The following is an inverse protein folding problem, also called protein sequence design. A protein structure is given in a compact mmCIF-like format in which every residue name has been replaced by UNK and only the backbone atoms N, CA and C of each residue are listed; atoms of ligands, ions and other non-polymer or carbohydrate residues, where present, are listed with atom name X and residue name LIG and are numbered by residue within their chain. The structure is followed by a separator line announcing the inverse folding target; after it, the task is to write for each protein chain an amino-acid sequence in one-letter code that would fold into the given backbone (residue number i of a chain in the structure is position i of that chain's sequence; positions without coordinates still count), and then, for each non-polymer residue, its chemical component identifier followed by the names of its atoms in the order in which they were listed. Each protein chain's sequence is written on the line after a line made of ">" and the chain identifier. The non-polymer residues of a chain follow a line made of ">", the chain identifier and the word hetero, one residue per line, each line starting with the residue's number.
data_IF_784832472092
#
_entry.id   IF_784832472092
#
_cell.length_a   1.000
_cell.length_b   1.000
_cell.length_c   1.000
_cell.angle_alpha   90.00
_cell.angle_beta   90.00
_cell.angle_gamma   90.00
#
_symmetry.space_group_name_H-M   'P 1'
#
loop_
_entity.id
_entity.type
_entity.pdbx_description
1 polymer ?
#
# COMPACT_ATOMS: atom_id res chain seq x y z
N UNK A 1 -10.10 14.59 -5.57
CA UNK A 1 -9.30 14.57 -4.01
C UNK A 1 -7.43 14.09 -4.71
N UNK A 2 -7.20 15.14 -4.61
CA UNK A 2 -5.38 15.20 -5.48
C UNK A 2 -4.83 13.76 -4.98
N UNK A 3 -4.07 13.10 -6.38
CA UNK A 3 -3.37 12.00 -6.23
C UNK A 3 -1.70 12.64 -6.21
N UNK A 4 -1.80 13.01 -4.86
CA UNK A 4 -0.50 13.97 -4.43
C UNK A 4 0.71 13.06 -4.17
N UNK A 5 1.53 12.40 -4.42
CA UNK A 5 2.72 11.55 -4.13
C UNK A 5 3.25 12.42 -3.44
N UNK A 6 3.90 12.59 -2.29
CA UNK A 6 4.38 12.65 -1.30
C UNK A 6 6.32 12.74 -1.37
N UNK A 7 7.04 13.08 -1.33
CA UNK A 7 8.57 13.06 -1.17
C UNK A 7 8.87 12.79 0.30
N UNK A 8 9.93 12.28 0.27
CA UNK A 8 10.28 11.55 1.94
C UNK A 8 11.16 12.43 2.59
N UNK A 9 10.99 13.69 2.39
CA UNK A 9 11.65 15.15 2.96
C UNK A 9 10.56 15.94 3.83
N UNK A 10 9.33 15.72 2.66
CA UNK A 10 8.33 16.34 2.94
C UNK A 10 7.68 15.49 3.97
N UNK A 11 7.69 14.04 4.08
CA UNK A 11 7.58 12.74 5.13
C UNK A 11 7.76 13.42 6.54
N UNK A 12 8.85 13.39 6.22
CA UNK A 12 9.68 13.80 7.75
C UNK A 12 9.31 15.00 8.08
N UNK A 13 8.98 15.79 7.22
CA UNK A 13 8.58 17.61 7.73
C UNK A 13 7.15 17.38 8.53
N UNK A 14 6.66 16.18 7.69
CA UNK A 14 5.05 16.26 8.66
C UNK A 14 5.26 15.50 9.90
N UNK A 15 6.35 14.28 10.46
CA UNK A 15 6.36 13.71 11.27
C UNK A 15 6.98 14.91 12.20
N UNK A 16 7.79 16.30 12.09
CA UNK A 16 8.34 16.96 12.65
C UNK A 16 7.72 18.28 13.20
N UNK A 17 6.43 18.47 12.13
CA UNK A 17 5.72 19.82 12.13
C UNK A 17 4.16 19.14 13.22
N UNK A 18 3.75 17.97 12.89
CA UNK A 18 2.67 17.11 13.84
C UNK A 18 2.89 16.76 15.34
N UNK A 19 4.40 16.95 15.63
CA UNK A 19 4.61 16.20 16.77
C UNK A 19 4.14 14.67 17.58
N UNK A 20 3.89 14.55 16.27
CA UNK A 20 3.66 12.55 16.35
C UNK A 20 4.67 11.81 15.94
N UNK A 21 5.95 11.33 16.83
CA UNK A 21 6.60 10.56 16.61
C UNK A 21 7.02 9.12 15.52
N UNK A 22 7.76 9.17 14.63
CA UNK A 22 7.73 8.00 13.61
C UNK A 22 7.30 6.65 14.12
N UNK A 23 7.69 6.60 16.02
CA UNK A 23 7.06 5.11 16.65
C UNK A 23 6.35 4.99 16.70
N UNK A 24 5.69 5.99 17.30
CA UNK A 24 4.07 6.10 17.57
C UNK A 24 3.11 5.66 16.35
N UNK A 25 3.40 6.53 15.33
CA UNK A 25 2.53 6.38 14.10
C UNK A 25 2.78 4.36 13.66
N UNK A 26 3.95 4.34 13.47
CA UNK A 26 4.37 2.91 13.05
C UNK A 26 3.83 2.01 13.92
N UNK A 27 3.63 2.56 15.47
CA UNK A 27 3.22 1.00 16.37
C UNK A 27 1.40 1.34 15.92
N UNK A 28 0.91 2.44 15.51
CA UNK A 28 -0.51 2.41 15.09
C UNK A 28 -0.58 1.47 13.98
N UNK A 29 0.05 1.77 12.79
CA UNK A 29 -0.05 0.97 11.93
C UNK A 29 0.68 -0.72 11.74
N UNK A 30 1.05 -1.12 12.35
CA UNK A 30 1.79 -2.57 13.00
C UNK A 30 3.10 -2.52 11.98
N UNK A 31 3.73 -1.79 12.14
CA UNK A 31 4.98 -1.19 11.39
C UNK A 31 6.09 -1.26 12.20
N UNK A 32 7.21 -1.52 11.89
CA UNK A 32 8.66 -1.93 12.41
C UNK A 32 9.18 0.12 12.34
N UNK A 33 9.36 0.69 13.36
CA UNK A 33 9.84 2.08 13.45
C UNK A 33 11.50 1.66 12.26
N UNK A 34 11.90 0.85 12.59
CA UNK A 34 13.44 0.83 11.62
C UNK A 34 12.85 0.27 10.64
N UNK A 35 11.96 -0.17 10.29
CA UNK A 35 11.50 -0.30 8.82
C UNK A 35 10.98 0.88 8.54
N UNK A 36 10.05 1.76 8.99
CA UNK A 36 10.05 2.88 8.51
C UNK A 36 10.55 3.81 8.48
N UNK A 37 11.94 4.10 8.87
CA UNK A 37 12.77 4.73 8.77
C UNK A 37 14.02 4.31 7.64
N UNK A 38 13.67 3.09 7.63
CA UNK A 38 14.69 2.88 6.42
C UNK A 38 13.58 3.06 4.79
N UNK A 39 12.42 2.80 5.27
CA UNK A 39 11.64 3.36 3.64
C UNK A 39 12.20 4.91 3.26
N UNK A 40 11.72 5.72 4.26
CA UNK A 40 11.89 7.40 4.96
C UNK A 40 13.19 8.16 4.46
N UNK A 41 14.53 6.80 4.72
CA UNK A 41 15.61 7.63 4.08
C UNK A 41 15.98 6.39 2.42
N UNK A 42 15.27 5.93 1.95
CA UNK A 42 15.35 5.60 0.54
C UNK A 42 16.16 4.35 0.01
N UNK A 43 16.43 3.68 1.74
CA UNK A 43 17.23 2.90 1.47
C UNK A 43 16.80 1.17 0.71
N UNK A 44 15.06 1.54 0.65
CA UNK A 44 14.08 0.23 -0.16
C UNK A 44 13.75 0.47 -1.06
N UNK A 45 13.75 0.59 -2.68
CA UNK A 45 12.81 0.26 -3.33
C UNK A 45 11.46 0.19 -3.07
N UNK A 46 10.94 -0.41 -1.79
CA UNK A 46 9.19 -0.19 -1.44
C UNK A 46 8.70 -0.68 -2.67
N UNK A 47 9.26 -2.07 -3.23
CA UNK A 47 7.77 -2.84 -4.79
C UNK A 47 6.79 -3.79 -3.76
N UNK A 48 7.41 -4.43 -2.92
CA UNK A 48 6.24 -5.15 -2.47
C UNK A 48 7.08 -5.89 -0.72
N UNK A 49 5.73 -6.33 -0.15
CA UNK A 49 5.96 -6.53 1.84
C UNK A 49 5.42 -5.36 2.32
N UNK A 50 5.97 -5.04 3.68
CA UNK A 50 5.83 -4.46 4.68
C UNK A 50 6.34 -2.77 4.18
N UNK A 51 7.52 -3.22 3.29
CA UNK A 51 7.66 -1.62 2.58
C UNK A 51 7.21 -1.05 1.78
N UNK A 52 6.44 -1.98 1.07
CA UNK A 52 5.19 -1.35 -0.16
C UNK A 52 4.23 -0.61 0.70
N UNK A 53 3.85 -1.60 1.68
CA UNK A 53 3.05 -0.71 2.66
C UNK A 53 2.95 0.21 3.33
N UNK A 54 4.36 0.58 3.74
CA UNK A 54 4.57 1.80 4.51
C UNK A 54 4.80 2.92 3.40
N UNK A 55 5.45 2.69 2.12
CA UNK A 55 5.70 3.88 0.92
C UNK A 55 3.90 4.21 0.73
N UNK A 56 3.00 3.19 0.74
CA UNK A 56 1.57 3.67 0.11
C UNK A 56 0.93 4.44 1.26
N UNK A 57 1.38 3.91 2.95
CA UNK A 57 0.44 4.06 3.85
C UNK A 57 1.11 5.96 4.18
N UNK A 58 2.28 6.53 3.48
CA UNK A 58 3.23 7.37 4.06
C UNK A 58 2.68 8.64 2.72
N UNK A 59 2.24 7.60 1.58
CA UNK A 59 1.93 8.53 0.49
C UNK A 59 3.21 8.71 -0.34
N UNK A 60 4.41 8.49 -0.40
CA UNK A 60 5.09 8.47 -1.15
C UNK A 60 5.43 7.75 -2.41
N UNK A 61 4.51 6.89 -2.63
CA UNK A 61 3.76 6.44 -3.74
C UNK A 61 2.70 5.78 -3.98
N UNK A 62 2.36 5.35 -5.29
CA UNK A 62 1.02 4.89 -5.95
C UNK A 62 0.36 3.36 -5.52
N UNK A 63 -0.35 2.97 -5.33
CA UNK A 63 -0.01 1.37 -5.11
C UNK A 63 -1.44 0.82 -4.22
N UNK A 64 -1.85 -0.33 -4.24
CA UNK A 64 -2.80 -0.94 -3.39
C UNK A 64 -2.18 -1.77 -2.29
N UNK A 65 -3.19 -1.50 -1.22
CA UNK A 65 -2.68 -3.02 0.04
C UNK A 65 -3.92 -4.11 -0.03
N UNK A 66 -4.28 -4.71 -0.68
CA UNK A 66 -4.45 -5.73 -0.80
C UNK A 66 -4.40 -6.96 0.37
N UNK A 67 -4.64 -8.03 0.94
CA UNK A 67 -5.00 -8.82 1.09
C UNK A 67 -4.57 -10.36 0.22
N UNK A 68 -3.90 -11.10 -0.12
CA UNK A 68 -3.74 -12.35 -0.28
C UNK A 68 -4.99 -12.80 -1.12
N UNK A 69 -5.96 -13.46 -0.02
CA UNK A 69 -7.23 -13.89 -0.60
C UNK A 69 -8.02 -13.01 -1.81
N UNK A 70 -7.76 -11.85 -1.63
CA UNK A 70 -8.81 -10.85 -2.13
C UNK A 70 -8.10 -10.42 -3.87
N UNK A 71 -6.29 -10.48 -3.46
CA UNK A 71 -5.49 -10.70 -4.87
C UNK A 71 -6.06 -12.13 -5.53
N UNK A 72 -6.11 -12.72 -5.17
CA UNK A 72 -6.07 -14.23 -5.22
C UNK A 72 -7.89 -14.32 -6.26
N UNK A 73 -8.78 -13.57 -5.20
CA UNK A 73 -10.00 -13.48 -6.19
C UNK A 73 -10.05 -12.36 -7.58
N UNK A 74 -9.69 -11.37 -7.41
CA UNK A 74 -9.63 -10.54 -8.38
C UNK A 74 -8.31 -11.24 -9.94
N UNK A 75 -7.24 -12.08 -9.57
CA UNK A 75 -6.72 -12.70 -10.34
C UNK A 75 -7.52 -13.92 -11.12
N UNK A 76 -7.90 -14.79 -10.26
CA UNK A 76 -9.10 -15.53 -11.02
C UNK A 76 -10.61 -15.26 -11.33
N UNK A 77 -11.22 -13.77 -11.16
CA UNK A 77 -12.59 -13.00 -11.34
C UNK A 77 -11.97 -13.11 -12.72
N UNK A 78 -10.82 -12.35 -12.75
CA UNK A 78 -10.46 -11.78 -14.19
C UNK A 78 -10.05 -13.02 -15.19
N UNK A 79 -9.76 -14.09 -14.79
CA UNK A 79 -9.87 -15.23 -15.96
C UNK A 79 -11.23 -16.37 -16.04
N UNK A 80 -12.05 -15.94 -16.04
CA UNK A 80 -13.32 -16.57 -16.48
C UNK A 80 -13.73 -16.36 -17.55
N UNK A 81 -13.64 -17.86 -18.06
CA UNK A 81 -13.95 -17.64 -20.27
C UNK A 81 -15.28 -17.34 -20.05
N UNK A 82 -15.27 -15.77 -20.94
CA UNK A 82 -16.79 -15.58 -21.87
C UNK A 82 -17.04 -16.75 -21.81
N UNK A 83 -18.11 -17.79 -21.49
CA UNK A 83 -19.13 -19.05 -22.92
C UNK A 83 -20.13 -18.41 -21.91
N UNK A 84 -21.30 -17.58 -23.28
CA UNK A 84 -21.85 -17.10 -23.16
C UNK A 84 -22.93 -18.63 -23.21
N UNK A 85 -23.72 -17.79 -22.24
CA UNK A 85 -25.76 -18.50 -22.19
C UNK A 85 -25.85 -19.55 -23.15
N UNK A 86 -26.64 -20.42 -23.24
CA UNK A 86 -27.74 -20.94 -23.70
C UNK A 86 -29.01 -21.45 -22.76
N UNK A 87 -30.27 -20.82 -22.66
CA UNK A 87 -31.23 -21.39 -22.18
C UNK A 87 -31.77 -21.74 -23.48
N UNK A 88 -32.94 -22.99 -23.51
CA UNK A 88 -33.33 -23.51 -24.41
C UNK A 88 -33.64 -25.09 -23.84
N UNK A 89 -34.57 -24.92 -22.53
CA UNK A 89 -35.90 -25.63 -23.29
C UNK A 89 -35.98 -26.79 -23.35
N UNK A 90 -36.73 -27.69 -22.90
CA UNK A 90 -38.06 -28.65 -22.75
C UNK A 90 -38.63 -29.15 -21.10
#
# INVERSE_FOLDING_TARGET
>A
MSDQILDTSAAKKLFETSGISVSEWSRVHGFSAILVYQVLDGQRKCRRGQSHQIAVALGLKQGMVIKIDELTRLLTASALPTGKKNQESE
#
